data_IF_124439903989
#
_entry.id   IF_124439903989
#
_cell.length_a   1.000
_cell.length_b   1.000
_cell.length_c   1.000
_cell.angle_alpha   90.00
_cell.angle_beta   90.00
_cell.angle_gamma   90.00
#
_symmetry.space_group_name_H-M   'P 1'
#
loop_
_entity.id
_entity.type
_entity.pdbx_description
1 polymer ?
#
# COMPACT_ATOMS: atom_id res chain seq x y z
N UNK A 1 -26.29 7.96 11.82
CA UNK A 1 -26.19 8.55 10.07
C UNK A 1 -24.82 8.43 9.83
N UNK A 2 -24.35 7.43 9.05
CA UNK A 2 -23.32 7.21 8.42
C UNK A 2 -22.60 8.28 6.99
N UNK A 3 -22.31 9.72 7.34
CA UNK A 3 -21.86 10.25 6.55
C UNK A 3 -21.53 8.71 5.02
N UNK A 4 -21.92 9.35 4.18
CA UNK A 4 -21.48 8.71 3.00
C UNK A 4 -19.90 8.82 2.65
N UNK A 5 -19.48 7.42 2.21
CA UNK A 5 -17.86 7.92 1.98
C UNK A 5 -17.57 8.50 0.74
N UNK A 6 -16.87 9.47 0.96
CA UNK A 6 -16.63 10.13 0.03
C UNK A 6 -16.14 9.99 -1.35
N UNK A 7 -17.17 9.96 -2.67
CA UNK A 7 -16.74 9.75 -3.65
C UNK A 7 -15.78 10.39 -4.38
N UNK A 8 -14.35 9.54 -4.58
CA UNK A 8 -13.85 10.26 -5.09
C UNK A 8 -13.51 9.48 -6.78
N UNK A 9 -13.93 10.47 -7.70
CA UNK A 9 -14.12 10.68 -8.74
C UNK A 9 -12.95 10.11 -10.12
N UNK A 10 -11.84 10.28 -9.59
CA UNK A 10 -10.66 9.98 -10.08
C UNK A 10 -9.90 9.50 -9.32
N UNK A 11 -8.33 8.73 -9.54
CA UNK A 11 -7.44 8.33 -8.82
C UNK A 11 -6.35 9.51 -8.33
N UNK A 12 -6.52 10.48 -8.38
CA UNK A 12 -5.61 11.69 -8.36
C UNK A 12 -6.30 11.98 -7.29
N UNK A 13 -7.62 12.68 -7.33
CA UNK A 13 -8.41 12.85 -6.16
C UNK A 13 -8.73 11.79 -4.90
N UNK A 14 -8.52 10.63 -5.09
CA UNK A 14 -8.14 9.77 -3.88
C UNK A 14 -6.88 9.10 -3.24
N UNK A 15 -5.54 9.88 -4.25
CA UNK A 15 -4.13 10.01 -3.60
C UNK A 15 -4.27 11.14 -2.44
N UNK A 16 -5.01 12.20 -2.28
CA UNK A 16 -5.06 13.24 -1.67
C UNK A 16 -5.81 13.21 -0.30
N UNK A 17 -6.19 11.63 -0.08
CA UNK A 17 -7.02 11.16 0.93
C UNK A 17 -5.64 11.61 2.19
N UNK A 18 -6.26 11.87 3.33
CA UNK A 18 -5.17 12.06 4.70
C UNK A 18 -5.82 11.34 5.56
N UNK A 19 -4.88 10.03 5.99
CA UNK A 19 -4.84 8.79 7.02
C UNK A 19 -4.17 8.80 8.21
N UNK A 20 -4.36 9.01 9.11
CA UNK A 20 -3.16 8.75 10.31
C UNK A 20 -2.51 7.67 10.11
N UNK A 21 -1.14 7.96 10.11
CA UNK A 21 -0.15 7.19 9.96
C UNK A 21 0.44 6.68 8.59
N UNK A 22 -0.32 7.28 7.48
CA UNK A 22 -0.08 6.73 6.26
C UNK A 22 -0.10 7.83 5.08
N UNK A 23 1.12 7.97 4.68
CA UNK A 23 1.67 8.76 3.90
C UNK A 23 1.72 8.26 2.65
N UNK A 24 1.04 8.97 1.42
CA UNK A 24 1.10 8.90 -0.11
C UNK A 24 2.34 9.37 -0.75
N UNK A 25 3.09 8.96 -0.95
CA UNK A 25 4.11 9.53 -1.85
C UNK A 25 4.37 9.07 -3.34
N UNK A 26 3.37 8.26 -3.14
CA UNK A 26 3.61 7.64 -4.72
C UNK A 26 3.09 8.65 -6.00
N UNK A 27 3.33 8.88 -7.11
CA UNK A 27 3.72 9.82 -8.32
C UNK A 27 1.92 9.56 -8.73
N UNK A 28 1.14 10.38 -9.05
CA UNK A 28 -0.09 10.29 -9.36
C UNK A 28 -0.18 10.36 -10.88
N UNK A 29 0.74 10.71 -11.83
CA UNK A 29 0.78 10.03 -12.38
C UNK A 29 1.00 8.91 -13.49
N UNK A 30 0.87 7.79 -12.75
CA UNK A 30 1.21 6.22 -12.49
C UNK A 30 -0.45 5.80 -12.96
N UNK A 31 -1.11 6.92 -11.86
CA UNK A 31 -2.62 6.38 -12.17
C UNK A 31 -3.78 7.12 -12.91
N UNK A 32 -2.88 7.78 -13.94
CA UNK A 32 -4.19 8.18 -14.80
C UNK A 32 -4.59 7.24 -15.42
N UNK A 33 -4.18 6.18 -16.33
CA UNK A 33 -4.25 5.09 -17.17
C UNK A 33 -5.58 4.54 -16.03
N UNK A 34 -5.46 4.51 -15.25
CA UNK A 34 -6.23 3.17 -14.85
C UNK A 34 -7.93 4.17 -14.40
N UNK A 35 -7.87 5.71 -14.46
CA UNK A 35 -9.35 6.37 -14.48
C UNK A 35 -9.76 5.87 -15.81
N UNK A 36 -9.18 5.14 -16.80
CA UNK A 36 -9.78 4.93 -18.21
C UNK A 36 -10.29 3.61 -18.20
N UNK A 37 -10.27 2.59 -17.12
CA UNK A 37 -10.52 1.68 -17.31
C UNK A 37 -12.04 1.22 -16.49
N UNK A 38 -12.83 0.39 -17.65
CA UNK A 38 -14.47 0.52 -16.68
C UNK A 38 -14.64 0.03 -15.56
N UNK A 39 -13.73 -0.70 -14.62
CA UNK A 39 -13.14 -1.18 -13.61
C UNK A 39 -12.76 0.15 -13.23
N UNK A 40 -12.69 1.14 -13.09
CA UNK A 40 -12.39 2.46 -12.65
C UNK A 40 -12.56 2.28 -10.85
N UNK A 41 -14.27 2.78 -10.68
CA UNK A 41 -14.66 3.03 -10.11
C UNK A 41 -14.85 2.07 -8.82
N UNK A 42 -14.83 1.16 -9.36
CA UNK A 42 -14.22 -0.63 -8.28
C UNK A 42 -12.95 -0.40 -7.83
N UNK A 43 -11.94 0.00 -8.30
CA UNK A 43 -10.98 0.06 -8.30
C UNK A 43 -10.18 1.04 -7.16
N UNK A 44 -10.85 2.07 -7.22
CA UNK A 44 -10.58 3.56 -6.35
C UNK A 44 -11.42 2.86 -5.27
N UNK A 45 -12.70 2.67 -5.34
CA UNK A 45 -13.24 1.91 -3.52
C UNK A 45 -12.55 0.73 -3.29
N UNK A 46 -11.56 -0.12 -3.73
CA UNK A 46 -11.04 -1.06 -3.28
C UNK A 46 -9.49 -0.53 -2.61
N UNK A 47 -9.06 0.37 -3.76
CA UNK A 47 -8.06 1.24 -3.22
C UNK A 47 -7.74 2.28 -1.57
N UNK A 48 -9.62 2.56 -1.84
CA UNK A 48 -9.61 3.29 0.10
C UNK A 48 -9.55 2.38 0.78
N UNK A 49 -10.22 1.27 0.25
CA UNK A 49 -10.62 0.16 1.50
C UNK A 49 -8.95 -0.46 2.18
N UNK A 50 -7.99 -0.18 1.14
CA UNK A 50 -6.62 -1.03 1.51
C UNK A 50 -5.89 0.46 2.31
N UNK A 51 -6.21 1.62 2.23
CA UNK A 51 -5.68 2.49 2.67
C UNK A 51 -6.36 2.99 3.88
N UNK A 52 -7.46 2.79 3.69
CA UNK A 52 -8.19 2.65 5.70
C UNK A 52 -7.40 1.71 6.49
N UNK A 53 -7.48 0.44 5.51
CA UNK A 53 -6.69 -1.13 6.33
C UNK A 53 -5.38 -0.41 6.54
N UNK A 54 -4.52 -0.06 6.09
CA UNK A 54 -2.98 0.46 6.16
C UNK A 54 -3.04 1.37 7.21
N UNK A 55 -3.83 2.23 7.36
CA UNK A 55 -4.06 2.98 8.99
C UNK A 55 -4.76 2.72 9.65
N UNK A 56 -5.77 1.88 9.90
CA UNK A 56 -5.75 0.97 11.62
C UNK A 56 -4.83 0.04 11.51
N UNK A 57 -4.16 -0.29 10.48
CA UNK A 57 -2.70 -1.23 10.94
C UNK A 57 -1.96 0.04 11.96
N UNK A 58 -1.70 0.56 11.24
CA UNK A 58 -0.64 2.26 12.04
C UNK A 58 -1.04 2.05 13.33
N UNK A 59 -2.29 2.51 13.11
CA UNK A 59 -2.70 3.02 14.35
C UNK A 59 -3.15 1.98 15.57
N UNK A 60 -3.67 0.53 15.27
CA UNK A 60 -3.50 -0.65 16.42
C UNK A 60 -2.00 -0.78 16.67
N UNK A 61 -1.22 -0.44 15.74
CA UNK A 61 0.21 -0.33 16.35
C UNK A 61 1.09 0.47 17.43
N UNK A 62 0.51 1.71 17.11
CA UNK A 62 0.80 2.99 18.02
C UNK A 62 -0.17 2.92 19.13
N UNK A 63 -1.57 2.13 18.97
CA UNK A 63 -1.98 1.68 20.49
C UNK A 63 -1.66 0.53 21.31
N UNK A 64 -0.81 -0.02 21.18
CA UNK A 64 -0.07 -1.10 21.78
C UNK A 64 1.01 -0.74 22.51
N UNK A 65 1.77 0.17 21.82
CA UNK A 65 3.05 0.74 22.38
C UNK A 65 2.65 1.93 23.35
N UNK A 66 1.86 2.50 23.08
CA UNK A 66 1.16 3.65 24.07
C UNK A 66 0.63 2.63 25.29
N UNK A 67 0.18 1.61 25.20
CA UNK A 67 -0.32 0.66 26.75
C UNK A 67 0.95 -0.27 27.04
N UNK A 68 2.31 -0.02 26.39
CA UNK A 68 3.59 -0.44 26.88
C UNK A 68 3.24 -2.20 26.52
N UNK A 69 2.50 -2.60 25.61
CA UNK A 69 2.59 -4.07 24.95
C UNK A 69 3.65 -3.98 23.88
N UNK A 70 4.70 -4.99 23.93
CA UNK A 70 4.68 -5.42 22.06
C UNK A 70 3.93 -5.73 21.36
N UNK A 71 3.56 -5.40 20.26
CA UNK A 71 3.18 -5.61 19.07
C UNK A 71 2.71 -6.98 18.87
N UNK A 72 1.44 -8.11 19.59
CA UNK A 72 1.49 -9.23 19.34
C UNK A 72 1.72 -10.13 18.14
N UNK A 73 1.77 -10.92 17.94
CA UNK A 73 2.04 -11.93 16.61
C UNK A 73 0.56 -11.33 15.76
N UNK A 74 -0.39 -11.18 15.88
CA UNK A 74 -1.18 -10.58 15.12
C UNK A 74 -1.27 -8.82 14.90
N UNK A 75 -0.24 -8.24 15.19
CA UNK A 75 0.46 -7.15 14.66
C UNK A 75 1.66 -6.94 14.05
N UNK A 76 2.32 -7.83 14.12
CA UNK A 76 3.97 -8.06 13.72
C UNK A 76 4.05 -7.81 11.85
N UNK A 77 2.96 -7.76 11.29
CA UNK A 77 3.07 -7.40 9.95
C UNK A 77 1.61 -7.14 9.60
N UNK A 78 1.14 -5.78 8.34
CA UNK A 78 -0.24 -5.80 7.30
C UNK A 78 -0.62 -7.36 7.23
N UNK A 79 0.07 -8.40 6.71
CA UNK A 79 -0.30 -9.64 6.59
C UNK A 79 -0.75 -10.70 7.63
N UNK A 80 -0.47 -10.39 8.98
CA UNK A 80 -1.12 -10.76 9.88
C UNK A 80 -2.49 -10.29 10.55
N UNK A 81 -1.76 -8.53 10.28
CA UNK A 81 -3.44 -7.89 10.83
C UNK A 81 -4.40 -8.41 10.26
N UNK A 82 -4.70 -8.90 8.94
CA UNK A 82 -5.36 -8.75 7.90
C UNK A 82 -5.87 -10.28 8.02
N UNK A 83 -5.36 -11.23 8.34
CA UNK A 83 -5.44 -12.82 8.52
C UNK A 83 -6.40 -12.86 9.57
N UNK A 84 -5.66 -12.14 10.99
CA UNK A 84 -6.43 -12.26 12.44
C UNK A 84 -7.84 -11.66 12.38
N UNK A 85 -8.02 -10.83 10.96
CA UNK A 85 -9.37 -10.00 11.13
C UNK A 85 -9.16 -8.67 11.82
N UNK A 86 -8.29 -8.55 12.28
CA UNK A 86 -8.31 -7.26 13.50
C UNK A 86 -9.06 -6.00 12.98
N UNK A 87 -10.21 -5.28 14.38
CA UNK A 87 -10.53 -4.41 13.84
C UNK A 87 -10.05 -3.22 12.88
N UNK A 88 -10.35 -2.98 11.85
CA UNK A 88 -9.86 -2.12 10.66
C UNK A 88 -10.14 -2.93 9.55
N UNK A 89 -9.78 -4.35 9.54
CA UNK A 89 -8.79 -4.82 8.15
C UNK A 89 -10.03 -4.70 7.16
N UNK A 90 -10.39 -3.74 6.65
CA UNK A 90 -11.43 -4.11 5.16
C UNK A 90 -11.32 -4.74 4.19
N UNK A 91 -9.88 -5.45 4.09
CA UNK A 91 -9.51 -6.08 2.84
C UNK A 91 -9.31 -8.00 3.25
N UNK A 92 -9.70 -8.66 2.58
CA UNK A 92 -9.22 -10.04 2.51
C UNK A 92 -7.47 -10.29 2.35
N UNK A 93 -6.93 -11.28 2.61
CA UNK A 93 -5.48 -11.49 2.57
C UNK A 93 -5.81 -11.85 1.26
N UNK A 94 -6.24 -12.10 0.33
CA UNK A 94 -6.49 -12.16 -1.24
C UNK A 94 -6.23 -11.04 -1.64
N UNK A 95 -4.44 -11.15 -2.37
CA UNK A 95 -4.13 -10.36 -3.27
C UNK A 95 -2.56 -8.88 -2.18
N UNK A 96 -2.87 -9.49 -0.58
CA UNK A 96 -1.42 -9.01 0.14
C UNK A 96 -0.32 -9.91 -0.48
N UNK A 97 0.20 -9.66 -0.95
CA UNK A 97 1.69 -9.79 -0.77
C UNK A 97 2.96 -9.24 -0.17
N UNK A 98 3.30 -10.20 1.03
CA UNK A 98 4.23 -9.51 1.66
C UNK A 98 5.98 -9.04 1.07
N UNK A 99 5.77 -9.58 -0.09
CA UNK A 99 7.46 -9.48 -0.58
C UNK A 99 7.14 -9.83 -2.77
N UNK A 100 7.61 -9.21 -2.93
CA UNK A 100 7.91 -9.22 -4.14
C UNK A 100 8.79 -10.44 -4.77
N UNK A 101 8.55 -11.49 -5.88
CA UNK A 101 8.97 -12.37 -5.89
C UNK A 101 10.67 -12.13 -6.46
N UNK A 102 11.68 -13.54 -5.86
CA UNK A 102 12.56 -13.24 -5.82
C UNK A 102 13.57 -13.07 -7.35
N UNK A 103 12.71 -13.71 -8.40
CA UNK A 103 12.74 -13.52 -9.73
C UNK A 103 13.14 -11.62 -10.02
N UNK A 104 12.08 -11.20 -9.43
CA UNK A 104 12.07 -10.02 -9.72
C UNK A 104 12.87 -9.17 -8.76
N UNK A 105 12.99 -9.56 -7.47
CA UNK A 105 14.45 -8.39 -6.84
C UNK A 105 15.84 -8.94 -6.99
N UNK A 106 16.00 -10.16 -8.04
CA UNK A 106 17.41 -10.25 -8.21
C UNK A 106 17.70 -9.96 -9.42
N UNK A 107 16.47 -9.44 -10.41
CA UNK A 107 17.13 -8.58 -11.73
C UNK A 107 17.17 -7.38 -11.61
N UNK A 108 18.23 -6.77 -11.64
CA UNK A 108 18.64 -5.20 -11.17
C UNK A 108 17.35 -4.69 -12.52
N UNK A 109 17.32 -4.50 -13.27
CA UNK A 109 16.48 -3.94 -14.31
C UNK A 109 14.91 -3.93 -13.92
N UNK A 110 14.32 -5.04 -13.17
CA UNK A 110 13.34 -5.32 -12.69
C UNK A 110 13.23 -4.81 -11.30
N UNK A 111 13.95 -5.05 -10.41
CA UNK A 111 13.95 -4.39 -8.67
C UNK A 111 14.10 -2.59 -9.35
N UNK A 112 15.00 -2.19 -10.00
CA UNK A 112 15.01 -0.88 -10.53
C UNK A 112 13.73 0.40 -10.11
N UNK A 113 12.39 -0.77 -10.98
CA UNK A 113 11.07 -0.69 -10.93
C UNK A 113 10.53 -0.11 -9.31
N UNK A 114 11.23 -0.95 -8.37
CA UNK A 114 10.28 -1.10 -6.84
C UNK A 114 10.99 0.04 -6.04
N UNK A 115 12.43 1.05 -6.69
CA UNK A 115 12.37 2.13 -5.78
C UNK A 115 11.61 2.90 -5.58
N UNK A 116 10.93 3.98 -4.72
CA UNK A 116 9.81 5.08 -3.78
C UNK A 116 10.38 5.58 -3.21
N UNK A 117 10.32 7.16 -3.25
CA UNK A 117 10.41 7.88 -1.98
C UNK A 117 10.19 7.51 -0.90
N UNK A 118 11.28 7.87 -0.02
CA UNK A 118 10.62 7.69 1.45
C UNK A 118 11.64 9.12 2.19
N UNK A 119 11.12 9.28 3.65
CA UNK A 119 11.51 10.22 4.17
C UNK A 119 13.41 9.98 4.47
N UNK A 120 14.43 10.85 4.53
CA UNK A 120 15.51 10.88 4.97
C UNK A 120 15.94 10.01 5.84
N UNK A 121 15.21 9.86 7.42
CA UNK A 121 14.87 9.17 8.20
C UNK A 121 14.74 7.95 8.59
N UNK A 122 13.77 7.47 7.35
CA UNK A 122 13.81 6.20 6.52
C UNK A 122 15.01 5.73 6.43
N UNK A 123 15.70 6.40 5.33
CA UNK A 123 16.65 5.98 4.29
C UNK A 123 17.40 7.45 4.18
N UNK A 124 18.59 7.81 4.18
CA UNK A 124 19.32 8.62 3.79
C UNK A 124 19.70 9.22 2.25
N UNK A 125 19.08 8.06 1.23
CA UNK A 125 19.56 8.11 0.08
C UNK A 125 18.07 8.77 -0.76
N UNK A 126 16.81 8.90 0.43
CA UNK A 126 15.48 9.17 -0.36
C UNK A 126 14.96 8.42 -0.68
N UNK A 127 15.39 7.47 -1.20
CA UNK A 127 14.55 5.85 -2.19
C UNK A 127 14.89 4.86 -1.30
N UNK A 128 13.54 3.98 -1.53
CA UNK A 128 14.23 2.32 -0.93
C UNK A 128 13.23 1.49 -1.68
N UNK A 129 13.82 -0.01 -1.42
CA UNK A 129 13.48 -0.63 -2.65
C UNK A 129 11.63 -1.26 -2.09
N UNK A 130 10.46 -0.73 -2.21
CA UNK A 130 9.47 -1.62 -1.74
C UNK A 130 9.12 -2.82 -1.97
N UNK A 131 9.13 -3.64 -1.00
CA UNK A 131 8.69 -5.07 -1.73
C UNK A 131 7.54 -6.00 -1.40
N UNK A 132 7.03 -4.98 -0.55
CA UNK A 132 5.05 -5.37 0.14
C UNK A 132 4.47 -4.64 -0.26
N UNK A 133 3.40 -5.33 -1.36
CA UNK A 133 2.29 -5.13 -2.14
C UNK A 133 1.12 -5.55 -1.96
N UNK A 134 -0.30 -5.02 -2.56
CA UNK A 134 -1.31 -4.91 -2.79
C UNK A 134 -1.89 -5.55 -3.93
N UNK A 135 -2.55 -6.50 -4.66
CA UNK A 135 -3.42 -6.45 -5.76
C UNK A 135 -4.88 -5.84 -5.44
N UNK A 136 -4.72 -4.37 -6.03
CA UNK A 136 -6.08 -3.85 -5.90
C UNK A 136 -7.41 -4.49 -7.29
N UNK A 137 -7.06 -5.03 -7.87
CA UNK A 137 -7.58 -5.39 -9.54
C UNK A 137 -6.92 -6.33 -10.38
N UNK A 138 -7.86 -7.00 -10.88
CA UNK A 138 -7.37 -7.66 -12.13
C UNK A 138 -7.42 -7.12 -13.51
N UNK A 139 -6.33 -7.71 -14.78
CA UNK A 139 -6.50 -7.13 -15.76
C UNK A 139 -5.87 -7.26 -16.90
N UNK A 140 -5.76 -7.63 -18.24
CA UNK A 140 -4.68 -8.09 -18.84
C UNK A 140 -3.48 -7.04 -18.84
N UNK A 141 -3.61 -6.19 -19.31
CA UNK A 141 -2.92 -4.60 -19.13
C UNK A 141 -2.61 -3.33 -17.96
N UNK A 142 -3.63 -4.00 -17.56
CA UNK A 142 -3.85 -2.92 -16.02
C UNK A 142 -3.51 -3.25 -14.41
N UNK A 143 -3.86 -4.53 -13.70
CA UNK A 143 -4.03 -5.52 -13.04
C UNK A 143 -3.60 -4.36 -11.77
N UNK A 144 -3.96 -3.34 -11.29
CA UNK A 144 -3.61 -2.38 -10.50
C UNK A 144 -3.19 -2.94 -9.45
N UNK A 145 -1.88 -1.95 -9.24
CA UNK A 145 -1.53 -2.90 -7.88
C UNK A 145 -0.83 -1.34 -6.81
N UNK A 146 -0.71 -1.63 -5.69
CA UNK A 146 -0.52 -0.66 -4.21
C UNK A 146 1.08 -1.02 -3.62
N UNK A 147 2.06 -0.45 -3.87
CA UNK A 147 2.97 -0.79 -3.13
C UNK A 147 3.15 0.15 -1.74
N UNK A 148 3.92 -0.57 -1.25
CA UNK A 148 4.11 0.23 0.07
C UNK A 148 5.58 -0.33 1.29
N UNK A 149 5.68 0.63 2.64
CA UNK A 149 6.73 0.34 3.12
C UNK A 149 6.33 0.81 4.27
N UNK A 150 6.41 -0.09 5.56
CA UNK A 150 6.14 -0.52 6.44
C UNK A 150 7.35 0.10 7.48
N UNK A 151 7.27 1.75 8.01
CA UNK A 151 8.19 1.62 8.71
C UNK A 151 7.55 1.76 10.74
N UNK A 152 6.79 1.32 10.62
CA UNK A 152 5.61 1.51 11.88
C UNK A 152 6.61 1.09 12.94
N UNK A 153 7.45 -0.01 13.04
CA UNK A 153 8.59 -0.25 13.76
C UNK A 153 10.14 0.71 13.62
N UNK A 154 10.19 1.15 12.34
CA UNK A 154 11.38 2.25 12.37
C UNK A 154 11.05 3.38 13.13
N UNK A 155 11.99 4.11 12.73
CA UNK A 155 11.72 5.83 13.16
C UNK A 155 10.91 6.90 13.21
N UNK A 156 10.21 6.53 12.06
CA UNK A 156 8.85 7.22 11.67
C UNK A 156 8.13 7.00 12.67
N UNK A 157 7.65 5.74 12.52
CA UNK A 157 6.36 5.09 12.96
C UNK A 157 5.66 4.96 12.14
N UNK A 158 5.76 5.09 10.75
CA UNK A 158 4.86 5.31 9.96
C UNK A 158 4.58 4.40 8.12
N UNK A 159 3.36 4.66 8.23
CA UNK A 159 3.32 3.62 6.71
C UNK A 159 3.89 4.43 5.45
N UNK A 160 4.31 4.35 4.11
CA UNK A 160 4.71 4.68 3.02
C UNK A 160 4.27 3.98 2.02
N UNK A 161 3.13 4.86 1.09
CA UNK A 161 2.52 4.30 0.05
C UNK A 161 3.27 5.46 -1.47
N UNK A 162 4.14 4.31 -1.59
CA UNK A 162 5.22 4.91 -2.90
C UNK A 162 4.96 4.36 -4.29
N UNK A 163 3.65 3.88 -4.65
CA UNK A 163 3.10 3.28 -5.75
C UNK A 163 1.92 3.27 -5.50
N UNK A 164 0.82 3.40 -6.74
CA UNK A 164 -0.31 3.00 -7.04
C UNK A 164 -0.47 2.99 -8.34
N UNK A 165 -1.26 1.77 -9.26
CA UNK A 165 -0.43 2.09 -10.83
C UNK A 165 -0.60 1.06 -11.23
N UNK A 166 -0.44 0.52 -12.71
CA UNK A 166 -0.78 -0.92 -13.16
C UNK A 166 0.12 -1.44 -12.55
N UNK A 167 0.12 -3.09 -13.20
CA UNK A 167 0.91 -3.84 -12.94
C UNK A 167 2.76 -3.32 -13.51
N UNK A 168 3.64 -3.44 -12.39
CA UNK A 168 5.38 -3.04 -12.95
C UNK A 168 5.58 -4.17 -13.54
N UNK A 169 6.62 -3.81 -14.31
CA UNK A 169 7.27 -4.74 -15.46
C UNK A 169 8.40 -5.99 -14.31
N UNK A 170 7.67 -7.41 -14.70
CA UNK A 170 8.17 -8.92 -14.13
C UNK A 170 8.42 -9.34 -15.13
N UNK A 171 9.02 -10.78 -14.85
CA UNK A 171 8.99 -11.92 -15.96
C UNK A 171 8.46 -12.28 -16.81
N UNK A 172 7.18 -11.95 -16.84
CA UNK A 172 6.39 -12.35 -17.93
C UNK A 172 5.64 -11.07 -18.61
N UNK A 173 6.11 -10.16 -18.52
CA UNK A 173 5.65 -8.82 -19.41
C UNK A 173 7.08 -7.90 -19.47
N UNK A 174 7.36 -7.94 -20.55
CA UNK A 174 9.02 -6.87 -20.95
C UNK A 174 7.93 -5.36 -21.43
#
# INVERSE_FOLDING_TARGET
MTDPDPEYETFPQLMQVQLPGVQILADPRHTVKLDSAPKAALWRRRTLQVLRTLSAYVQAKHAARADGRPAGADLATLFSFVRSQQPGALISMRGVAPRESDAVVNTPRLAAHRYFPVPPEVDPTGTLMYVAHIAIGSGRNLAPRLYFHDDTDGPTGQLYVGYIGPHLPNTHTS
#
